data_IF_786776963348
#
_entry.id   IF_786776963348
#
_cell.length_a   1.000
_cell.length_b   1.000
_cell.length_c   1.000
_cell.angle_alpha   90.00
_cell.angle_beta   90.00
_cell.angle_gamma   90.00
#
_symmetry.space_group_name_H-M   'P 1'
#
loop_
_entity.id
_entity.type
_entity.pdbx_description
1 polymer ?
#
# COMPACT_ATOMS: atom_id res chain seq x y z
N UNK A 1 0.98 -24.18 -20.52
CA UNK A 1 0.70 -23.73 -18.97
C UNK A 1 -0.08 -22.99 -19.22
N UNK A 2 -1.39 -23.04 -19.13
CA UNK A 2 -1.87 -23.96 -17.51
C UNK A 2 -2.83 -22.76 -16.70
N UNK A 3 -4.04 -23.42 -16.72
CA UNK A 3 -4.45 -23.02 -15.39
C UNK A 3 -5.40 -21.14 -15.60
N UNK A 4 -6.98 -21.35 -16.29
CA UNK A 4 -7.65 -20.58 -16.03
C UNK A 4 -8.81 -20.31 -15.13
N UNK A 5 -8.37 -18.67 -14.41
CA UNK A 5 -9.89 -18.22 -13.72
C UNK A 5 -9.57 -16.70 -13.34
N UNK A 6 -10.15 -15.94 -13.17
CA UNK A 6 -10.33 -14.43 -12.97
C UNK A 6 -10.35 -13.33 -13.39
N UNK A 7 -11.70 -13.97 -14.60
CA UNK A 7 -12.29 -12.40 -15.30
C UNK A 7 -12.79 -11.95 -13.89
N UNK A 8 -12.54 -10.84 -13.47
CA UNK A 8 -13.25 -9.65 -12.59
C UNK A 8 -12.71 -9.07 -11.77
N UNK A 9 -11.35 -9.76 -11.25
CA UNK A 9 -10.29 -8.82 -9.87
C UNK A 9 -9.20 -8.20 -10.88
N UNK A 10 -8.54 -7.46 -11.38
CA UNK A 10 -7.59 -6.74 -11.89
C UNK A 10 -6.54 -6.86 -10.71
N UNK A 11 -5.67 -7.31 -11.24
CA UNK A 11 -4.76 -6.75 -9.82
C UNK A 11 -4.20 -5.45 -9.50
N UNK A 12 -3.55 -5.14 -8.29
CA UNK A 12 -3.27 -4.02 -7.77
C UNK A 12 -2.53 -3.17 -8.85
N UNK A 13 -0.95 -4.18 -9.52
CA UNK A 13 -0.85 -3.53 -10.59
C UNK A 13 -1.38 -2.76 -11.93
N UNK A 14 -2.18 -3.79 -12.43
CA UNK A 14 -2.97 -3.36 -13.42
C UNK A 14 -4.09 -1.76 -13.33
N UNK A 15 -4.91 -1.94 -11.97
CA UNK A 15 -5.02 -1.00 -11.49
C UNK A 15 -4.59 0.42 -10.93
N UNK A 16 -3.54 0.19 -10.86
CA UNK A 16 -2.60 1.28 -10.92
C UNK A 16 -1.94 2.04 -12.42
N UNK A 17 -1.76 0.91 -13.08
CA UNK A 17 -1.85 1.34 -14.63
C UNK A 17 -2.58 1.95 -14.93
N UNK A 18 -3.98 1.76 -15.20
CA UNK A 18 -4.95 2.43 -15.37
C UNK A 18 -5.24 3.45 -14.61
N UNK A 19 -5.08 3.97 -13.31
CA UNK A 19 -5.41 5.16 -12.68
C UNK A 19 -4.04 6.07 -12.71
N UNK A 20 -3.93 6.93 -13.65
CA UNK A 20 -2.70 7.97 -14.03
C UNK A 20 -2.37 8.87 -12.64
N UNK A 21 -3.95 9.29 -11.96
CA UNK A 21 -3.91 10.52 -10.92
C UNK A 21 -3.06 9.47 -10.06
N UNK A 22 -3.51 8.67 -9.66
CA UNK A 22 -3.41 7.85 -8.20
C UNK A 22 -1.97 7.24 -8.05
N UNK A 23 -1.45 6.62 -9.33
CA UNK A 23 -0.45 6.56 -9.32
C UNK A 23 0.82 7.58 -9.05
N UNK A 24 0.63 8.83 -9.77
CA UNK A 24 1.34 10.04 -9.69
C UNK A 24 1.21 10.06 -8.08
N UNK A 25 0.03 10.21 -7.44
CA UNK A 25 0.40 11.07 -6.26
C UNK A 25 0.81 9.56 -5.27
N UNK A 26 0.81 8.14 -5.48
CA UNK A 26 1.68 7.57 -4.52
C UNK A 26 3.10 7.44 -5.19
N UNK A 27 3.72 7.92 -6.24
CA UNK A 27 4.47 8.15 -6.47
C UNK A 27 5.57 9.48 -6.15
N UNK A 28 4.59 10.61 -5.65
CA UNK A 28 5.53 11.53 -4.57
C UNK A 28 5.42 11.19 -3.36
N UNK A 29 4.58 10.03 -2.89
CA UNK A 29 4.94 9.60 -1.31
C UNK A 29 6.35 8.29 -1.32
N UNK A 30 6.44 7.70 -2.20
CA UNK A 30 7.66 6.68 -2.30
C UNK A 30 8.45 7.33 -2.89
N UNK A 31 9.97 6.73 -2.22
CA UNK A 31 11.45 7.11 -2.42
C UNK A 31 11.43 7.38 -3.71
N UNK A 32 12.10 8.03 -4.47
CA UNK A 32 12.50 8.70 -5.67
C UNK A 32 12.77 7.40 -6.22
N UNK A 33 12.43 6.93 -7.25
CA UNK A 33 13.11 6.10 -8.05
C UNK A 33 12.07 4.33 -7.54
N UNK A 34 11.37 4.56 -7.28
CA UNK A 34 10.84 3.58 -6.67
C UNK A 34 9.24 3.71 -7.66
N UNK A 35 9.36 2.44 -8.68
CA UNK A 35 8.70 1.86 -9.61
C UNK A 35 7.24 1.19 -8.40
N UNK A 36 6.40 1.99 -8.46
CA UNK A 36 4.65 2.03 -7.94
C UNK A 36 4.30 0.72 -8.53
N UNK A 37 4.35 0.01 -9.43
CA UNK A 37 3.81 -0.98 -10.15
C UNK A 37 4.53 -2.54 -8.83
N UNK A 38 6.07 -1.98 -8.72
CA UNK A 38 6.53 -2.91 -8.27
C UNK A 38 6.28 -2.91 -6.86
N UNK A 39 6.07 -1.86 -6.36
CA UNK A 39 6.09 -1.31 -4.98
C UNK A 39 4.46 -1.84 -4.60
N UNK A 40 3.57 -2.01 -5.00
CA UNK A 40 2.14 -2.83 -5.46
C UNK A 40 2.11 -4.02 -5.77
N UNK A 41 3.43 -4.98 -6.16
CA UNK A 41 3.53 -6.32 -6.13
C UNK A 41 3.45 -6.78 -5.01
N UNK A 42 2.50 -8.05 -4.68
CA UNK A 42 2.34 -8.87 -3.43
C UNK A 42 1.07 -8.15 -2.71
N UNK A 43 0.37 -7.23 -2.68
CA UNK A 43 -0.47 -6.58 -1.89
C UNK A 43 -1.47 -7.33 -2.56
N UNK A 44 -2.70 -8.07 -1.59
CA UNK A 44 -3.82 -8.55 -2.30
C UNK A 44 -4.95 -7.56 -2.14
N UNK A 45 -4.91 -6.28 -2.14
CA UNK A 45 -5.72 -5.44 -2.77
C UNK A 45 -4.91 -3.91 -2.93
N UNK A 46 -5.77 -2.63 -3.88
CA UNK A 46 -5.40 -1.62 -3.77
C UNK A 46 -5.24 -0.83 -2.44
N UNK A 47 -6.49 -0.61 -1.54
CA UNK A 47 -6.69 -0.44 -0.25
C UNK A 47 -5.17 -0.52 0.93
N UNK A 48 -5.08 -1.77 0.98
CA UNK A 48 -4.08 -2.08 1.85
C UNK A 48 -2.60 -1.72 0.92
N UNK A 49 -1.99 -1.42 -0.13
CA UNK A 49 -0.75 -0.76 -0.85
C UNK A 49 -0.84 0.71 -0.58
N UNK A 50 -2.27 1.61 -0.80
CA UNK A 50 -2.17 2.99 -1.36
C UNK A 50 -2.17 3.26 0.68
N UNK A 51 -2.87 2.50 1.52
CA UNK A 51 -2.56 2.75 3.13
C UNK A 51 -1.18 2.52 3.76
N UNK A 52 -0.61 1.74 3.19
CA UNK A 52 0.80 1.21 3.46
C UNK A 52 1.41 2.53 3.19
N UNK A 53 1.74 2.89 1.75
CA UNK A 53 1.90 4.27 1.47
C UNK A 53 1.87 5.02 2.47
N UNK A 54 0.71 5.57 2.52
CA UNK A 54 0.29 6.33 3.78
C UNK A 54 0.80 6.31 5.02
N UNK A 55 1.10 5.53 5.88
CA UNK A 55 1.96 4.32 6.89
C UNK A 55 3.03 5.78 6.65
N UNK A 56 4.27 5.00 6.00
CA UNK A 56 5.42 5.27 5.15
C UNK A 56 4.93 6.86 5.13
N UNK A 57 4.54 7.55 4.72
CA UNK A 57 4.66 8.99 4.82
C UNK A 57 4.16 9.48 5.84
N UNK A 58 3.32 9.50 6.48
CA UNK A 58 2.67 9.71 7.91
C UNK A 58 3.67 9.25 9.06
N UNK A 59 4.06 8.20 8.71
CA UNK A 59 4.88 8.03 10.51
C UNK A 59 6.74 8.14 10.17
N UNK A 60 6.91 8.45 8.97
CA UNK A 60 8.42 8.43 8.39
C UNK A 60 8.74 7.50 8.22
N UNK A 61 8.05 5.97 8.04
CA UNK A 61 8.64 4.36 8.01
C UNK A 61 9.06 4.23 6.68
N UNK A 62 10.10 3.43 6.50
CA UNK A 62 10.26 3.22 5.36
C UNK A 62 9.97 2.33 4.83
N UNK A 63 9.15 2.50 3.78
CA UNK A 63 8.04 1.69 2.73
C UNK A 63 8.36 0.37 2.63
N UNK A 64 9.87 0.25 1.90
CA UNK A 64 10.13 -1.17 1.87
C UNK A 64 10.38 -1.89 2.97
N UNK A 65 10.43 -1.70 4.24
CA UNK A 65 10.48 -2.12 5.37
C UNK A 65 9.17 -2.62 5.76
N UNK A 66 8.06 -1.45 6.04
CA UNK A 66 6.81 -2.07 5.91
C UNK A 66 6.03 -2.59 5.02
N UNK A 67 6.77 -2.86 3.69
CA UNK A 67 5.89 -3.83 2.78
C UNK A 67 6.28 -5.19 3.10
N UNK A 68 7.86 -5.45 3.47
CA UNK A 68 8.11 -6.74 4.21
C UNK A 68 7.89 -7.24 5.25
N UNK A 69 7.21 -6.54 5.89
CA UNK A 69 6.45 -6.76 7.01
C UNK A 69 5.44 -7.67 6.90
N UNK A 70 5.07 -6.79 5.88
CA UNK A 70 3.47 -7.20 5.36
C UNK A 70 3.07 -8.70 4.43
N UNK A 71 4.37 -8.57 4.09
CA UNK A 71 4.87 -9.78 2.95
C UNK A 71 5.10 -11.22 3.86
N UNK A 72 6.10 -10.72 5.14
CA UNK A 72 5.85 -11.70 5.62
C UNK A 72 4.66 -12.29 6.49
N UNK A 73 3.73 -11.84 6.31
CA UNK A 73 2.33 -12.67 7.02
C UNK A 73 1.64 -11.17 8.06
N UNK A 74 2.40 -10.30 8.15
CA UNK A 74 2.00 -9.11 9.41
C UNK A 74 0.78 -8.02 9.05
N UNK A 75 0.32 -8.07 9.48
CA UNK A 75 -1.12 -7.21 9.21
C UNK A 75 -0.41 -5.57 9.41
N UNK A 76 -0.92 -4.57 8.57
CA UNK A 76 -0.73 -3.21 8.99
C UNK A 76 -0.24 -2.53 10.06
N UNK A 77 -0.85 -3.01 11.00
CA UNK A 77 -0.97 -2.18 12.66
C UNK A 77 0.19 -3.77 13.31
N UNK A 78 0.09 -4.53 12.99
CA UNK A 78 1.58 -5.40 13.38
C UNK A 78 3.16 -4.65 12.91
N UNK A 79 3.04 -4.09 11.57
CA UNK A 79 4.14 -4.13 10.51
C UNK A 79 4.49 -2.77 11.26
N UNK A 80 3.44 -1.42 11.40
CA UNK A 80 3.69 -0.28 11.91
C UNK A 80 4.46 -0.33 13.65
N UNK A 81 3.53 -1.51 14.28
CA UNK A 81 3.97 -1.71 15.57
C UNK A 81 5.70 -2.10 15.94
N UNK A 82 6.06 -2.97 14.99
CA UNK A 82 7.28 -3.75 14.87
C UNK A 82 8.05 -2.60 14.29
N UNK A 83 7.98 -1.60 13.74
CA UNK A 83 8.86 -0.67 12.77
C UNK A 83 9.06 0.73 13.93
N UNK A 84 7.90 0.97 14.45
CA UNK A 84 7.91 2.00 14.96
C UNK A 84 7.04 1.62 16.78
N UNK A 85 7.46 1.06 17.20
CA UNK A 85 7.35 0.63 18.70
C UNK A 85 6.25 1.68 19.80
N UNK A 86 6.61 2.94 19.16
CA UNK A 86 5.98 4.13 20.18
C UNK A 86 4.69 4.82 19.66
N UNK A 87 4.30 4.65 18.50
CA UNK A 87 2.99 5.02 18.12
C UNK A 87 1.83 3.76 18.27
N UNK A 88 0.49 4.71 18.36
CA UNK A 88 -0.32 4.15 18.72
C UNK A 88 -0.53 2.82 16.73
N UNK A 89 -0.20 2.40 16.83
CA UNK A 89 -0.18 1.61 15.52
C UNK A 89 -1.84 1.09 14.65
N UNK A 90 -2.83 1.03 15.50
CA UNK A 90 -4.29 0.65 15.17
C UNK A 90 -4.62 1.78 15.06
N UNK A 91 -4.53 3.08 15.41
CA UNK A 91 -5.03 4.37 15.37
C UNK A 91 -4.28 4.69 13.58
N UNK A 92 -3.05 4.72 13.72
CA UNK A 92 -1.88 4.73 12.65
C UNK A 92 -2.58 3.98 11.68
N UNK A 93 -2.69 2.35 11.42
CA UNK A 93 -3.06 1.91 10.64
C UNK A 93 -5.00 2.45 9.62
N UNK A 94 -6.03 2.40 10.89
CA UNK A 94 -7.27 3.29 10.48
C UNK A 94 -7.38 4.32 10.01
N UNK A 95 -6.36 5.12 10.55
CA UNK A 95 -6.24 6.29 9.66
C UNK A 95 -5.59 6.23 8.06
N UNK A 96 -4.83 5.57 7.70
CA UNK A 96 -4.19 5.17 6.73
C UNK A 96 -4.97 4.14 6.06
N UNK A 97 -6.31 3.53 6.72
CA UNK A 97 -7.27 2.71 5.46
C UNK A 97 -8.27 3.65 5.36
N UNK A 98 -8.27 4.72 6.08
CA UNK A 98 -9.45 6.10 5.77
C UNK A 98 -9.02 6.45 4.63
N UNK A 99 -7.98 7.19 4.43
CA UNK A 99 -6.99 7.87 3.81
C UNK A 99 -7.09 7.09 2.79
N UNK A 100 -6.70 5.85 1.98
CA UNK A 100 -6.59 4.78 1.02
C UNK A 100 -8.20 4.77 0.75
N UNK A 101 -9.16 4.52 1.44
CA UNK A 101 -10.61 4.99 0.92
C UNK A 101 -10.83 5.97 0.54
N UNK A 102 -10.39 7.37 0.92
CA UNK A 102 -10.75 8.94 0.68
C UNK A 102 -10.33 8.51 -1.05
N UNK A 103 -8.69 8.51 -1.12
CA UNK A 103 -8.16 8.59 -2.34
C UNK A 103 -8.90 7.92 -3.40
N UNK A 104 -8.76 6.49 -3.45
CA UNK A 104 -9.54 5.51 -3.76
C UNK A 104 -10.99 5.57 -4.66
N UNK A 105 -11.44 6.73 -3.65
CA UNK A 105 -12.90 7.61 -3.57
C UNK A 105 -12.24 8.56 -4.89
N UNK A 106 -11.49 9.19 -4.94
CA UNK A 106 -11.38 10.48 -5.55
C UNK A 106 -10.55 10.59 -6.57
N UNK A 107 -10.31 9.31 -7.37
CA UNK A 107 -9.80 8.72 -8.65
C UNK A 107 -10.35 9.49 -9.94
#
# INVERSE_FOLDING_TARGET
>A
MGATDAASSKRVPDKLASDSRLSASLAAKLPPGTDVQQAAAGFRNLGSFVAAVHVSSNLGIPFGELKGKMMSGDSLGQAIHALKPGVDADAAARQARSQARAQLAAR
#
